data_IF_725990552725
#
_entry.id   IF_725990552725
#
_cell.length_a   1.000
_cell.length_b   1.000
_cell.length_c   1.000
_cell.angle_alpha   90.00
_cell.angle_beta   90.00
_cell.angle_gamma   90.00
#
_symmetry.space_group_name_H-M   'P 1'
#
loop_
_entity.id
_entity.type
_entity.pdbx_description
1 polymer ?
#
# COMPACT_ATOMS: atom_id res chain seq x y z
N UNK A 1 -17.53 -11.44 -23.17
CA UNK A 1 -18.10 -10.61 -22.03
C UNK A 1 -17.84 -9.38 -22.03
N UNK A 2 -17.93 -8.34 -22.26
CA UNK A 2 -17.21 -6.77 -22.54
C UNK A 2 -17.90 -6.64 -20.77
N UNK A 3 -16.99 -7.07 -20.11
CA UNK A 3 -16.68 -6.18 -18.76
C UNK A 3 -16.61 -4.99 -18.63
N UNK A 4 -16.86 -3.70 -18.34
CA UNK A 4 -16.71 -2.20 -18.41
C UNK A 4 -15.48 -2.30 -17.13
N UNK A 5 -14.76 -1.60 -18.20
CA UNK A 5 -13.22 -1.18 -17.56
C UNK A 5 -13.30 0.40 -17.21
N UNK A 6 -12.74 0.77 -15.68
CA UNK A 6 -12.09 1.32 -15.26
C UNK A 6 -10.79 2.01 -14.80
N UNK A 7 -10.75 3.04 -15.01
CA UNK A 7 -8.52 3.27 -14.13
C UNK A 7 -8.85 3.02 -12.47
N UNK A 8 -7.79 1.65 -12.25
CA UNK A 8 -7.32 1.13 -10.89
C UNK A 8 -8.04 1.98 -9.87
N UNK A 9 -7.42 3.57 -10.33
CA UNK A 9 -7.46 4.11 -9.18
C UNK A 9 -9.03 4.71 -8.76
N UNK A 10 -9.94 4.14 -9.65
CA UNK A 10 -11.47 4.72 -9.36
C UNK A 10 -12.11 3.59 -9.26
N UNK A 11 -11.79 1.96 -9.60
CA UNK A 11 -11.87 0.60 -9.05
C UNK A 11 -12.23 0.26 -7.69
N UNK A 12 -10.85 0.46 -7.34
CA UNK A 12 -10.81 0.43 -5.71
C UNK A 12 -10.94 1.34 -4.83
N UNK A 13 -12.25 0.76 -3.92
CA UNK A 13 -12.74 1.75 -2.73
C UNK A 13 -12.89 1.17 -1.84
N UNK A 14 -12.99 1.97 -0.35
CA UNK A 14 -12.67 1.66 0.70
C UNK A 14 -11.97 2.27 1.33
N UNK A 15 -11.59 2.47 2.65
CA UNK A 15 -11.54 3.06 3.81
C UNK A 15 -10.15 4.14 3.69
N UNK A 16 -9.09 3.63 3.05
CA UNK A 16 -7.65 3.51 2.07
C UNK A 16 -7.70 4.68 1.51
N UNK A 17 -8.52 4.00 0.21
CA UNK A 17 -8.89 4.95 -0.96
C UNK A 17 -9.46 5.85 -1.26
N UNK A 18 -10.93 6.14 -0.30
CA UNK A 18 -11.45 7.30 -0.26
C UNK A 18 -9.67 8.39 0.66
N UNK A 19 -9.66 8.00 1.23
CA UNK A 19 -8.79 8.77 2.81
C UNK A 19 -7.78 9.49 1.19
N UNK A 20 -7.06 8.71 0.47
CA UNK A 20 -6.15 8.91 -0.35
C UNK A 20 -6.34 9.71 -1.47
N UNK A 21 -7.71 9.51 -2.02
CA UNK A 21 -7.90 10.33 -3.04
C UNK A 21 -7.39 10.27 -4.35
N UNK A 22 -7.07 9.01 -4.86
CA UNK A 22 -5.94 8.89 -6.45
C UNK A 22 -6.61 9.72 -7.35
N UNK A 23 -6.02 10.20 -7.69
CA UNK A 23 -5.69 11.24 -8.91
C UNK A 23 -5.26 11.06 -10.48
N UNK A 24 -5.64 11.17 -11.14
CA UNK A 24 -4.84 11.15 -12.49
C UNK A 24 -3.77 11.28 -12.42
N UNK A 25 -2.56 10.91 -12.80
CA UNK A 25 -1.19 10.96 -12.66
C UNK A 25 -0.41 10.65 -11.27
N UNK A 26 -1.20 9.88 -10.07
CA UNK A 26 -0.38 9.44 -9.14
C UNK A 26 0.51 8.69 -9.65
N UNK A 27 1.33 8.34 -9.05
CA UNK A 27 2.40 7.25 -9.06
C UNK A 27 2.05 6.24 -7.59
N UNK A 28 1.31 5.12 -8.20
CA UNK A 28 0.77 4.36 -6.89
C UNK A 28 0.94 2.69 -7.57
N UNK A 29 1.52 2.15 -6.53
CA UNK A 29 1.27 1.16 -7.16
C UNK A 29 0.15 0.04 -6.18
N UNK A 30 -0.87 -0.88 -7.29
CA UNK A 30 -1.74 -1.21 -6.34
C UNK A 30 -1.42 -2.98 -6.28
N UNK A 31 -1.57 -3.72 -5.03
CA UNK A 31 -1.25 -4.90 -4.79
C UNK A 31 -2.94 -5.53 -4.86
N UNK A 32 -2.96 -6.29 -5.85
CA UNK A 32 -4.31 -7.13 -6.42
C UNK A 32 -4.47 -8.57 -6.23
N UNK A 33 -5.34 -8.74 -5.51
CA UNK A 33 -5.92 -10.25 -5.44
C UNK A 33 -5.88 -11.03 -6.98
N UNK A 34 -6.89 -10.40 -7.81
CA UNK A 34 -6.92 -10.54 -9.31
C UNK A 34 -5.54 -10.68 -9.74
N UNK A 35 -5.20 -9.36 -10.19
CA UNK A 35 -3.92 -8.82 -10.90
C UNK A 35 -2.60 -9.01 -10.67
N UNK A 36 -2.31 -9.47 -9.09
CA UNK A 36 -0.96 -8.81 -8.98
C UNK A 36 -0.49 -7.92 -8.26
N UNK A 37 -0.76 -6.96 -9.14
CA UNK A 37 -0.26 -5.53 -9.38
C UNK A 37 -0.65 -4.88 -10.26
N UNK A 38 -0.93 -3.40 -9.81
CA UNK A 38 -1.53 -2.55 -11.14
C UNK A 38 -1.47 -0.92 -10.29
N UNK A 39 -1.38 -0.42 -11.65
CA UNK A 39 -1.10 1.21 -11.86
C UNK A 39 -2.03 1.63 -11.05
N UNK A 40 -2.09 3.24 -10.73
CA UNK A 40 -3.48 3.82 -10.51
C UNK A 40 -4.30 3.86 -11.98
N UNK A 41 -3.60 4.05 -13.00
CA UNK A 41 -4.45 4.60 -14.82
C UNK A 41 -4.71 2.85 -15.71
N UNK A 42 -4.23 2.05 -15.13
CA UNK A 42 -4.89 0.45 -15.82
C UNK A 42 -6.11 0.27 -15.86
N UNK A 43 -6.65 -0.21 -16.74
CA UNK A 43 -7.72 -0.62 -17.11
C UNK A 43 -8.17 -1.67 -16.13
N UNK A 44 -8.96 -1.96 -15.49
CA UNK A 44 -9.21 -2.87 -14.81
C UNK A 44 -11.32 -2.93 -14.78
N UNK A 45 -11.78 -4.17 -15.05
CA UNK A 45 -13.22 -4.40 -14.28
C UNK A 45 -13.14 -4.36 -12.79
N UNK A 46 -14.89 -3.89 -12.75
CA UNK A 46 -14.92 -4.26 -10.92
C UNK A 46 -14.84 -5.43 -10.97
N UNK A 47 -13.90 -6.06 -9.82
CA UNK A 47 -13.77 -7.41 -8.50
C UNK A 47 -14.25 -7.21 -7.90
N UNK A 48 -14.58 -8.88 -6.95
CA UNK A 48 -14.46 -8.93 -5.71
C UNK A 48 -13.35 -10.03 -5.40
N UNK A 49 -12.58 -10.13 -5.17
CA UNK A 49 -11.50 -10.77 -4.86
C UNK A 49 -10.55 -10.22 -3.75
N UNK A 50 -10.41 -11.58 -2.01
CA UNK A 50 -9.15 -10.93 -1.56
C UNK A 50 -8.00 -12.13 -1.57
N UNK A 51 -6.80 -11.24 -1.06
CA UNK A 51 -5.73 -11.75 -0.93
C UNK A 51 -5.39 -13.03 -0.45
N UNK A 52 -6.32 -13.15 1.09
CA UNK A 52 -6.52 -14.68 1.37
C UNK A 52 -6.77 -15.75 1.10
N UNK A 53 -7.88 -15.21 -0.24
CA UNK A 53 -8.18 -16.75 -0.90
C UNK A 53 -7.62 -17.66 -1.19
N UNK A 54 -7.71 -18.91 -0.85
CA UNK A 54 -7.54 -20.46 -1.35
C UNK A 54 -8.21 -20.62 -2.74
N UNK A 55 -7.71 -20.71 -3.78
CA UNK A 55 -8.07 -21.23 -5.40
C UNK A 55 -7.84 -22.81 -5.31
N UNK A 56 -8.70 -23.53 -6.07
CA UNK A 56 -8.28 -24.80 -6.82
C UNK A 56 -7.19 -24.72 -7.77
N UNK A 57 -6.31 -25.50 -7.13
CA UNK A 57 -4.77 -25.25 -8.55
C UNK A 57 -3.66 -24.73 -8.14
N UNK A 58 -4.16 -23.09 -7.45
CA UNK A 58 -3.18 -22.27 -7.41
C UNK A 58 -2.85 -22.17 -6.14
N UNK A 59 -3.44 -22.19 -5.32
CA UNK A 59 -3.57 -22.66 -4.21
C UNK A 59 -3.49 -21.12 -2.90
N UNK A 60 -2.91 -20.76 -2.34
CA UNK A 60 -3.18 -19.54 -1.86
C UNK A 60 -3.09 -18.38 -2.03
N UNK A 61 -4.00 -17.41 -2.61
CA UNK A 61 -2.86 -16.17 -3.60
C UNK A 61 -1.81 -15.36 -3.19
N UNK A 62 -2.14 -15.27 -2.13
CA UNK A 62 -1.04 -14.83 -1.07
C UNK A 62 0.40 -15.53 -1.77
N UNK A 63 0.79 -16.66 -1.51
CA UNK A 63 1.54 -17.64 -1.81
C UNK A 63 1.90 -17.70 -3.72
N UNK A 64 0.67 -17.43 -4.19
CA UNK A 64 1.07 -17.27 -5.82
C UNK A 64 1.73 -16.21 -6.05
N UNK A 65 1.12 -15.26 -5.64
CA UNK A 65 1.36 -14.13 -6.31
C UNK A 65 3.30 -13.30 -5.54
N UNK A 66 3.44 -13.91 -4.16
CA UNK A 66 4.72 -14.02 -4.02
C UNK A 66 5.90 -14.49 -5.02
N UNK A 67 5.43 -15.83 -5.40
CA UNK A 67 5.97 -16.75 -6.45
C UNK A 67 6.40 -15.36 -7.55
N UNK A 68 5.20 -15.23 -8.53
CA UNK A 68 5.21 -14.27 -9.67
C UNK A 68 5.54 -12.99 -10.06
N UNK A 69 5.52 -12.31 -8.69
CA UNK A 69 6.20 -10.99 -8.38
C UNK A 69 7.84 -11.12 -7.59
N UNK A 70 7.98 -11.67 -8.13
CA UNK A 70 9.67 -12.12 -7.27
C UNK A 70 10.42 -11.16 -8.58
N UNK A 71 11.69 -10.61 -8.16
CA UNK A 71 11.93 -9.90 -9.01
C UNK A 71 11.68 -8.27 -9.37
N UNK A 72 10.61 -8.31 -9.04
CA UNK A 72 9.38 -7.04 -9.61
C UNK A 72 10.31 -5.49 -8.83
N UNK A 73 11.26 -5.05 -9.53
CA UNK A 73 11.83 -3.63 -8.74
C UNK A 73 11.85 -2.74 -9.53
N UNK A 74 11.84 -1.70 -9.70
CA UNK A 74 13.41 -0.96 -9.90
C UNK A 74 14.16 0.47 -9.02
N UNK A 75 15.49 0.56 -9.45
CA UNK A 75 17.02 0.34 -8.66
C UNK A 75 16.47 1.77 -8.15
N UNK A 76 15.74 2.63 -8.24
CA UNK A 76 16.18 4.05 -7.61
C UNK A 76 15.16 4.09 -7.42
N UNK A 77 13.68 3.60 -7.07
CA UNK A 77 12.68 4.37 -6.37
C UNK A 77 12.32 3.89 -4.74
N UNK A 78 11.74 5.13 -4.53
CA UNK A 78 11.79 5.29 -2.88
C UNK A 78 10.08 4.36 -2.94
N UNK A 79 9.88 3.13 -1.77
CA UNK A 79 8.67 2.61 -1.90
C UNK A 79 8.47 3.23 -0.14
N UNK A 80 6.79 3.47 -0.08
CA UNK A 80 6.34 3.21 1.05
C UNK A 80 5.38 2.67 1.34
N UNK A 81 5.32 1.87 2.11
CA UNK A 81 4.48 0.45 1.97
C UNK A 81 3.03 1.14 3.02
N UNK A 82 2.18 1.32 2.25
CA UNK A 82 0.75 1.38 3.44
C UNK A 82 0.09 -0.03 3.23
N UNK A 83 0.02 -1.35 2.42
CA UNK A 83 -0.11 -2.74 2.58
C UNK A 83 -0.63 -2.89 3.82
N UNK A 84 -1.67 -3.28 3.87
CA UNK A 84 -2.27 -4.32 5.08
C UNK A 84 -1.30 -5.93 4.84
N UNK A 85 -1.01 -6.43 5.91
CA UNK A 85 0.08 -7.69 6.27
C UNK A 85 -0.71 -8.70 5.20
N UNK A 86 -1.92 -9.28 4.82
CA UNK A 86 -2.79 -9.68 3.44
C UNK A 86 -2.13 -9.33 2.57
N UNK A 87 -1.35 -8.14 1.91
CA UNK A 87 -1.07 -8.01 0.79
C UNK A 87 0.26 -7.11 0.51
N UNK A 88 0.88 -8.04 1.47
CA UNK A 88 2.71 -7.62 1.60
C UNK A 88 3.08 -8.93 0.93
N UNK A 89 2.81 -9.27 -0.45
CA UNK A 89 3.01 -10.39 -1.31
C UNK A 89 4.35 -9.72 -2.10
N UNK A 90 4.63 -9.03 -1.74
CA UNK A 90 6.00 -8.35 -2.42
C UNK A 90 6.81 -7.00 -1.65
N UNK A 91 7.85 -7.21 -1.41
CA UNK A 91 8.83 -6.32 -0.46
C UNK A 91 10.07 -5.57 -1.75
N UNK A 92 10.50 -4.51 -1.42
CA UNK A 92 11.22 -3.71 -2.36
C UNK A 92 12.95 -4.67 -1.86
N UNK A 93 14.38 -4.74 -2.24
CA UNK A 93 15.26 -5.30 -1.78
C UNK A 93 16.03 -3.93 -0.91
N UNK A 94 15.96 -2.96 -1.02
CA UNK A 94 16.38 -2.01 -0.18
C UNK A 94 15.20 -0.15 -0.50
N UNK A 95 15.77 0.67 -0.02
CA UNK A 95 15.46 2.15 -0.02
C UNK A 95 13.58 1.63 0.44
N UNK A 96 13.00 1.57 1.01
CA UNK A 96 11.76 0.91 1.70
C UNK A 96 11.64 1.58 3.53
N UNK A 97 10.54 2.28 3.25
CA UNK A 97 9.54 2.49 4.84
C UNK A 97 8.18 1.71 4.94
N UNK A 98 8.51 0.86 5.84
CA UNK A 98 7.39 0.45 6.10
C UNK A 98 6.12 1.25 7.15
N UNK A 99 4.89 1.41 6.88
CA UNK A 99 4.25 2.30 7.89
C UNK A 99 3.29 1.50 8.47
N UNK A 100 3.62 1.62 9.98
CA UNK A 100 2.71 1.45 11.08
C UNK A 100 1.76 2.36 11.42
N UNK A 101 0.38 2.47 12.23
CA UNK A 101 -0.43 3.02 12.67
C UNK A 101 -0.71 2.39 14.28
N UNK A 102 -0.24 3.08 14.94
CA UNK A 102 -0.90 2.87 16.59
C UNK A 102 -1.28 4.25 17.48
N UNK A 103 -2.15 3.63 18.49
CA UNK A 103 -2.44 4.71 19.26
C UNK A 103 -1.58 4.98 20.09
N UNK A 104 -2.11 5.89 20.68
CA UNK A 104 -1.00 6.56 22.22
C UNK A 104 -0.37 5.91 23.70
N UNK A 105 -1.08 4.53 23.25
CA UNK A 105 -0.17 3.33 23.75
C UNK A 105 0.13 2.39 23.28
N UNK A 106 0.74 2.85 21.82
CA UNK A 106 1.50 2.39 21.12
C UNK A 106 0.48 1.05 20.76
N UNK A 107 -0.58 0.87 20.58
CA UNK A 107 -1.00 -0.61 20.18
C UNK A 107 -1.30 0.09 19.03
N UNK A 108 -1.60 -1.22 18.21
CA UNK A 108 -1.91 -1.61 16.36
C UNK A 108 -3.29 -1.09 16.35
N UNK A 109 -3.83 -0.39 15.86
CA UNK A 109 -4.89 0.49 15.46
C UNK A 109 -5.37 -0.45 14.73
N UNK A 110 -6.34 -1.38 14.02
CA UNK A 110 -6.80 -1.63 12.47
C UNK A 110 -7.39 -1.13 11.60
N UNK A 111 -8.55 -0.61 12.27
CA UNK A 111 -9.76 -0.22 11.48
C UNK A 111 -8.79 1.21 10.79
N UNK A 112 -8.92 1.82 11.95
CA UNK A 112 -8.09 3.33 11.43
C UNK A 112 -7.31 3.42 10.99
N UNK A 113 -6.13 2.33 10.97
CA UNK A 113 -5.04 2.09 10.24
C UNK A 113 -5.07 2.56 8.72
N UNK A 114 -6.31 2.06 8.23
CA UNK A 114 -6.62 1.88 6.67
C UNK A 114 -6.67 3.53 6.32
N UNK A 115 -7.69 4.45 7.12
CA UNK A 115 -7.35 6.06 7.27
C UNK A 115 -6.73 6.54 7.48
N UNK A 116 -5.69 6.62 8.04
CA UNK A 116 -4.48 7.37 8.37
C UNK A 116 -3.24 6.60 7.10
N UNK A 117 -2.97 5.59 6.54
CA UNK A 117 -2.31 5.46 5.52
C UNK A 117 -2.85 6.02 4.35
N UNK A 118 -4.23 6.03 4.04
CA UNK A 118 -4.93 7.09 2.79
C UNK A 118 -4.30 8.26 2.69
N UNK A 119 -4.75 9.32 4.15
CA UNK A 119 -4.62 10.43 4.48
C UNK A 119 -2.39 10.30 3.90
N UNK A 120 -1.67 9.88 4.88
CA UNK A 120 -0.36 9.76 4.67
C UNK A 120 -0.43 9.19 2.76
N UNK A 121 -1.21 8.65 2.47
CA UNK A 121 -0.37 8.43 1.03
C UNK A 121 -0.80 9.55 0.28
N UNK A 122 -1.71 10.53 0.00
CA UNK A 122 -1.89 12.04 -0.25
C UNK A 122 -1.47 12.62 0.21
N UNK A 123 -0.98 12.81 1.32
CA UNK A 123 0.14 13.99 1.60
C UNK A 123 1.29 13.51 1.22
N UNK A 124 1.96 12.78 0.90
CA UNK A 124 3.27 12.36 0.05
C UNK A 124 3.11 12.50 -1.13
N UNK A 125 2.07 12.09 -1.90
CA UNK A 125 1.96 12.23 -3.72
C UNK A 125 1.75 14.23 -3.74
N UNK A 126 1.53 14.66 -2.63
CA UNK A 126 0.69 16.12 -2.58
C UNK A 126 2.05 17.05 -2.42
N UNK A 127 2.90 16.40 -1.67
CA UNK A 127 4.64 17.04 -1.04
C UNK A 127 5.20 16.56 -2.40
N UNK A 128 5.35 15.80 -3.15
CA UNK A 128 6.97 15.21 -4.24
C UNK A 128 7.80 15.19 -3.29
N UNK A 129 7.68 15.12 -2.40
CA UNK A 129 9.08 14.43 -1.57
C UNK A 129 9.30 13.51 -0.81
N UNK A 130 10.99 13.37 -0.99
CA UNK A 130 11.25 11.98 -0.38
C UNK A 130 11.34 11.89 0.89
N UNK A 131 11.16 13.12 1.80
CA UNK A 131 11.10 13.29 3.06
C UNK A 131 9.63 13.06 3.62
N UNK A 132 9.72 11.30 4.02
CA UNK A 132 8.39 10.66 4.46
C UNK A 132 8.48 10.62 5.53
N UNK A 133 9.24 11.19 6.54
CA UNK A 133 9.14 11.56 8.23
C UNK A 133 8.65 12.99 8.25
N UNK A 134 8.61 14.19 7.13
CA UNK A 134 8.44 15.41 7.62
C UNK A 134 7.09 15.29 7.22
N UNK A 135 6.75 14.69 6.12
CA UNK A 135 5.41 14.67 5.51
C UNK A 135 4.64 13.71 6.26
N UNK A 136 5.16 12.92 7.41
CA UNK A 136 3.81 12.40 8.42
C UNK A 136 4.02 13.14 9.40
N UNK A 137 4.90 13.78 10.25
CA UNK A 137 4.71 14.60 10.91
C UNK A 137 3.87 15.74 11.19
N UNK A 138 3.37 15.84 9.58
CA UNK A 138 1.97 16.78 9.63
C UNK A 138 0.62 15.85 10.25
N UNK A 139 0.60 15.01 9.76
CA UNK A 139 -0.15 13.97 10.11
C UNK A 139 -0.85 13.71 12.11
N UNK A 140 0.84 13.25 12.37
CA UNK A 140 0.68 13.23 13.86
C UNK A 140 2.02 12.52 14.18
N UNK A 141 2.31 12.39 15.75
CA UNK A 141 3.47 11.80 16.04
C UNK A 141 3.91 10.92 15.61
N UNK A 142 5.37 10.79 15.03
CA UNK A 142 6.28 9.81 14.39
C UNK A 142 7.27 9.39 15.00
N UNK A 143 7.41 8.12 14.94
CA UNK A 143 8.57 7.55 15.72
C UNK A 143 9.41 6.32 14.24
N UNK A 144 10.66 6.76 14.40
CA UNK A 144 11.30 5.81 13.28
C UNK A 144 12.22 4.92 13.81
N UNK A 145 11.92 3.48 13.36
CA UNK A 145 13.01 2.24 13.64
C UNK A 145 13.52 1.73 12.36
N UNK A 146 14.85 1.14 12.86
CA UNK A 146 15.66 0.15 11.68
C UNK A 146 14.33 -1.14 11.44
N UNK A 147 14.03 -1.66 10.66
CA UNK A 147 13.22 -2.77 10.04
C UNK A 147 14.36 -3.74 9.86
N UNK A 148 15.79 -3.72 9.87
CA UNK A 148 16.84 -4.15 9.43
C UNK A 148 17.99 -3.62 8.57
N UNK A 149 18.52 -3.81 7.57
CA UNK A 149 19.66 -3.06 6.79
C UNK A 149 19.21 -2.65 5.50
N UNK A 150 17.42 -3.04 5.39
CA UNK A 150 17.31 -2.55 4.07
C UNK A 150 15.48 -1.82 3.93
N UNK A 151 15.49 -1.80 5.28
CA UNK A 151 14.24 -0.67 5.63
C UNK A 151 13.88 -0.08 6.64
N UNK A 152 12.91 1.01 6.97
CA UNK A 152 12.74 1.85 7.87
C UNK A 152 11.36 1.42 8.36
N UNK A 153 11.13 1.53 9.90
CA UNK A 153 10.02 1.46 10.79
C UNK A 153 9.27 2.60 10.56
N UNK A 154 8.28 3.30 10.25
CA UNK A 154 7.50 4.65 10.45
C UNK A 154 6.54 4.39 11.35
N UNK A 155 6.20 4.03 12.15
CA UNK A 155 4.83 4.36 13.71
C UNK A 155 4.37 5.31 13.75
N UNK A 156 3.69 6.00 13.10
CA UNK A 156 2.52 7.03 12.62
C UNK A 156 1.77 7.22 13.98
N UNK A 157 1.76 7.77 15.13
CA UNK A 157 0.99 7.50 16.60
C UNK A 157 -0.04 8.40 16.49
N UNK A 158 -1.83 8.01 16.35
CA UNK A 158 -2.82 8.76 16.39
C UNK A 158 -3.42 8.90 17.92
N UNK A 159 -4.65 10.01 17.53
CA UNK A 159 -5.38 10.05 18.92
C UNK A 159 -6.48 9.49 18.93
#
# INVERSE_FOLDING_TARGET
YDMPCAPARSVYTGVLYEAAQLRPGDDVWIFSALFGLTRAEDLIPAYRLNMSVTLPRLGRLSGFWKRELAGLEREDDLYVDMRSANYQVWSPSKNWWKVRVADAAGRAVSHRAKHYRGMLTRALLDAGSSDVVAVAESIGRVSVEDGGTRFKILTLTVE
#
